data_IF_650367955377
#
_entry.id   IF_650367955377
#
_cell.length_a   1.000
_cell.length_b   1.000
_cell.length_c   1.000
_cell.angle_alpha   90.00
_cell.angle_beta   90.00
_cell.angle_gamma   90.00
#
_symmetry.space_group_name_H-M   'P 1'
#
loop_
_entity.id
_entity.type
_entity.pdbx_description
1 polymer ?
#
# COMPACT_ATOMS: atom_id res chain seq x y z
N UNK A 1 5.16 -12.68 -22.10
CA UNK A 1 4.72 -11.53 -22.81
C UNK A 1 3.79 -12.28 -23.61
N UNK A 2 2.60 -11.75 -23.02
CA UNK A 2 1.48 -12.00 -24.15
C UNK A 2 1.73 -11.19 -25.61
N UNK A 3 0.73 -11.75 -26.53
CA UNK A 3 1.30 -11.11 -27.75
C UNK A 3 -0.55 -10.96 -28.04
N UNK A 4 -0.64 -9.95 -29.06
CA UNK A 4 -2.15 -9.44 -29.87
C UNK A 4 -2.99 -10.74 -30.17
N UNK A 5 -2.51 -11.76 -30.25
CA UNK A 5 -2.65 -13.18 -30.90
C UNK A 5 -3.11 -14.15 -29.38
N UNK A 6 -2.70 -14.01 -28.55
CA UNK A 6 -3.10 -14.75 -27.10
C UNK A 6 -4.64 -14.84 -26.88
N UNK A 7 -5.25 -16.16 -27.45
CA UNK A 7 -6.78 -16.51 -26.21
C UNK A 7 -6.71 -16.06 -25.18
N UNK A 8 -8.24 -15.26 -25.32
CA UNK A 8 -8.42 -14.43 -24.04
C UNK A 8 -8.50 -15.36 -22.83
N UNK A 9 -8.76 -16.97 -23.29
CA UNK A 9 -8.66 -18.06 -21.95
C UNK A 9 -7.37 -18.06 -20.81
N UNK A 10 -6.54 -17.81 -21.82
CA UNK A 10 -5.30 -18.18 -21.52
C UNK A 10 -4.88 -16.81 -20.80
N UNK A 11 -4.56 -15.53 -21.12
CA UNK A 11 -4.68 -14.54 -20.56
C UNK A 11 -5.88 -14.76 -19.02
N UNK A 12 -7.11 -15.15 -19.25
CA UNK A 12 -7.51 -15.34 -17.78
C UNK A 12 -6.90 -16.75 -16.95
N UNK A 13 -6.79 -17.45 -17.24
CA UNK A 13 -5.92 -18.40 -16.40
C UNK A 13 -4.78 -18.05 -15.88
N UNK A 14 -3.80 -17.48 -16.57
CA UNK A 14 -2.15 -16.96 -16.37
C UNK A 14 -2.97 -15.69 -15.32
N UNK A 15 -3.78 -15.01 -15.33
CA UNK A 15 -4.08 -14.01 -14.25
C UNK A 15 -4.62 -14.16 -13.02
N UNK A 16 -5.21 -15.35 -13.05
CA UNK A 16 -5.92 -15.98 -11.97
C UNK A 16 -4.54 -16.79 -11.36
N UNK A 17 -4.11 -17.29 -12.00
CA UNK A 17 -2.86 -17.89 -11.30
C UNK A 17 -2.24 -17.06 -10.39
N UNK A 18 -1.84 -16.02 -11.42
CA UNK A 18 -0.86 -14.74 -10.58
C UNK A 18 -1.35 -13.96 -9.44
N UNK A 19 -2.77 -14.15 -9.24
CA UNK A 19 -3.47 -13.63 -8.12
C UNK A 19 -3.53 -14.89 -6.95
N UNK A 20 -3.57 -15.91 -7.17
CA UNK A 20 -3.62 -16.99 -6.48
C UNK A 20 -2.00 -17.33 -5.90
N UNK A 21 -1.36 -17.44 -6.67
CA UNK A 21 0.21 -17.08 -5.92
C UNK A 21 0.35 -16.01 -5.06
N UNK A 22 0.20 -14.54 -5.68
CA UNK A 22 -0.10 -13.21 -4.66
C UNK A 22 -0.58 -13.37 -3.59
N UNK A 23 -1.93 -14.16 -3.40
CA UNK A 23 -2.78 -14.28 -2.03
C UNK A 23 -1.64 -15.65 -1.18
N UNK A 24 -1.59 -16.18 -1.46
CA UNK A 24 -0.67 -17.16 -1.31
C UNK A 24 0.63 -16.36 0.13
N UNK A 25 1.11 -15.89 -1.17
CA UNK A 25 2.25 -15.46 -0.50
C UNK A 25 2.12 -14.21 0.39
N UNK A 26 1.53 -13.33 0.31
CA UNK A 26 0.70 -12.10 1.80
C UNK A 26 0.07 -13.03 2.32
N UNK A 27 -0.38 -14.31 2.83
CA UNK A 27 -1.03 -15.26 3.80
C UNK A 27 0.76 -15.42 4.85
N UNK A 28 1.28 -16.41 3.53
CA UNK A 28 2.81 -17.06 4.26
C UNK A 28 3.72 -15.76 5.04
N UNK A 29 3.44 -14.47 4.09
CA UNK A 29 4.25 -13.65 5.17
C UNK A 29 4.16 -12.66 5.75
N UNK A 30 2.73 -12.38 6.75
CA UNK A 30 1.43 -11.74 7.59
C UNK A 30 2.10 -13.16 8.50
N UNK A 31 2.24 -14.59 8.68
CA UNK A 31 2.38 -15.49 9.49
C UNK A 31 3.71 -15.47 10.06
N UNK A 32 4.58 -15.24 8.88
CA UNK A 32 5.98 -15.12 9.72
C UNK A 32 6.37 -13.88 10.22
N UNK A 33 5.18 -12.92 10.40
CA UNK A 33 5.35 -11.71 11.04
C UNK A 33 5.83 -11.77 12.74
N UNK A 34 6.67 -11.44 12.96
CA UNK A 34 6.83 -11.32 14.59
C UNK A 34 5.90 -10.17 15.17
N UNK A 35 5.36 -9.38 15.15
CA UNK A 35 4.43 -8.70 15.09
C UNK A 35 2.75 -9.06 14.60
N UNK A 36 1.78 -9.58 15.52
CA UNK A 36 0.71 -10.27 14.33
C UNK A 36 -0.09 -8.85 13.75
N UNK A 37 0.08 -7.42 14.77
CA UNK A 37 -0.19 -5.80 14.39
C UNK A 37 0.08 -5.44 13.07
N UNK A 38 -0.70 -5.24 12.49
CA UNK A 38 -0.01 -4.73 10.54
C UNK A 38 0.15 -5.80 10.13
N UNK A 39 0.34 -7.40 10.22
CA UNK A 39 1.27 -8.31 10.04
C UNK A 39 0.78 -8.24 8.01
N UNK A 40 -0.83 -8.19 7.84
CA UNK A 40 -1.06 -8.17 6.85
C UNK A 40 -0.62 -7.24 5.77
N UNK A 41 -0.74 -5.81 6.26
CA UNK A 41 0.14 -4.69 5.35
C UNK A 41 1.52 -4.50 5.28
N UNK A 42 2.31 -5.21 5.94
CA UNK A 42 4.02 -5.69 5.97
C UNK A 42 3.66 -6.81 4.78
N UNK A 43 3.38 -8.03 5.36
CA UNK A 43 2.95 -8.72 3.78
C UNK A 43 3.00 -8.19 2.33
N UNK A 44 2.10 -7.17 2.30
CA UNK A 44 1.56 -6.28 1.50
C UNK A 44 2.74 -5.88 0.40
N UNK A 45 3.30 -4.69 1.60
CA UNK A 45 4.49 -3.84 1.44
C UNK A 45 5.98 -4.68 0.90
N UNK A 46 5.49 -5.67 1.46
CA UNK A 46 7.00 -6.78 0.86
C UNK A 46 6.70 -7.35 -0.56
N UNK A 47 5.46 -7.89 -0.51
CA UNK A 47 5.09 -8.37 -1.63
C UNK A 47 5.48 -7.50 -3.22
N UNK A 48 4.68 -6.47 -3.09
CA UNK A 48 4.94 -5.39 -3.66
C UNK A 48 5.93 -4.66 -3.79
N UNK A 49 6.76 -4.74 -2.86
CA UNK A 49 8.33 -4.01 -3.00
C UNK A 49 9.56 -4.64 -3.86
N UNK A 50 9.47 -6.38 -3.94
CA UNK A 50 10.32 -6.49 -4.62
C UNK A 50 10.07 -6.35 -6.09
N UNK A 51 10.78 -5.31 -6.89
CA UNK A 51 10.80 -5.15 -8.24
C UNK A 51 11.50 -6.63 -8.83
N UNK A 52 12.38 -7.12 -8.53
CA UNK A 52 13.30 -8.28 -10.08
C UNK A 52 11.95 -9.17 -9.70
N UNK A 53 11.17 -9.36 -9.33
CA UNK A 53 10.45 -10.55 -9.46
C UNK A 53 9.38 -9.56 -10.46
N UNK A 54 8.81 -8.89 -9.73
CA UNK A 54 7.72 -7.92 -10.71
C UNK A 54 7.64 -7.57 -12.14
N UNK A 55 9.07 -7.72 -12.85
CA UNK A 55 9.57 -7.08 -13.84
C UNK A 55 9.21 -8.51 -15.13
N UNK A 56 9.10 -9.47 -14.25
CA UNK A 56 9.28 -10.95 -15.02
C UNK A 56 7.46 -11.39 -14.78
N UNK A 57 6.92 -11.37 -14.19
CA UNK A 57 4.95 -11.47 -13.81
C UNK A 57 4.73 -10.34 -14.80
N UNK A 58 4.14 -10.93 -16.00
CA UNK A 58 3.84 -9.58 -16.86
C UNK A 58 2.72 -8.74 -16.22
N UNK A 59 3.07 -7.51 -15.55
CA UNK A 59 2.29 -7.24 -14.98
C UNK A 59 1.34 -5.83 -15.69
N UNK A 60 1.81 -5.04 -16.88
CA UNK A 60 0.59 -4.56 -18.12
C UNK A 60 0.24 -5.35 -18.26
N UNK A 61 0.02 -7.25 -18.32
CA UNK A 61 -1.17 -8.36 -18.39
C UNK A 61 -2.18 -8.34 -17.35
N UNK A 62 -1.89 -7.96 -16.03
CA UNK A 62 -2.67 -7.99 -14.83
C UNK A 62 -3.14 -6.53 -15.08
N UNK A 63 -2.81 -5.70 -15.22
CA UNK A 63 -3.50 -4.03 -15.04
C UNK A 63 -4.13 -4.30 -15.91
N UNK A 64 -4.10 -4.60 -17.45
CA UNK A 64 -4.85 -5.02 -18.73
C UNK A 64 -5.88 -5.87 -18.01
N UNK A 65 -5.65 -6.96 -17.46
CA UNK A 65 -7.18 -7.99 -17.15
C UNK A 65 -7.47 -6.92 -16.02
N UNK A 66 -7.41 -6.31 -15.10
CA UNK A 66 -8.07 -5.92 -14.56
C UNK A 66 -8.59 -4.96 -14.65
N UNK A 67 -8.49 -3.65 -15.84
CA UNK A 67 -9.19 -2.84 -16.42
C UNK A 67 -10.29 -3.22 -17.84
N UNK A 68 -10.07 -4.10 -18.25
CA UNK A 68 -10.43 -5.05 -19.29
C UNK A 68 -11.65 -6.31 -18.89
N UNK A 69 -11.61 -6.83 -17.61
CA UNK A 69 -12.04 -8.02 -17.37
C UNK A 69 -11.80 -7.87 -15.68
N UNK A 70 -12.79 -6.79 -15.20
CA UNK A 70 -12.68 -6.68 -13.20
C UNK A 70 -12.92 -8.12 -12.51
N UNK A 71 -13.56 -9.10 -12.95
CA UNK A 71 -13.96 -10.54 -12.68
C UNK A 71 -12.66 -10.97 -11.79
N UNK A 72 -11.76 -10.90 -13.25
CA UNK A 72 -10.10 -11.54 -12.99
C UNK A 72 -9.71 -11.00 -11.75
N UNK A 73 -9.74 -9.78 -11.05
CA UNK A 73 -9.43 -9.36 -9.92
C UNK A 73 -10.23 -9.48 -8.75
N UNK A 74 -11.39 -10.43 -8.95
CA UNK A 74 -12.55 -10.57 -7.85
C UNK A 74 -10.97 -10.90 -6.54
N UNK A 75 -10.44 -11.96 -6.32
CA UNK A 75 -9.71 -12.24 -5.12
C UNK A 75 -9.23 -11.47 -4.59
N UNK A 76 -8.04 -10.59 -5.46
CA UNK A 76 -7.27 -9.31 -5.09
C UNK A 76 -8.63 -8.15 -4.49
N UNK A 77 -9.73 -7.97 -5.07
CA UNK A 77 -10.83 -7.12 -4.41
C UNK A 77 -11.14 -7.47 -3.00
N UNK A 78 -12.05 -8.81 -3.07
CA UNK A 78 -11.77 -9.48 -2.04
C UNK A 78 -10.74 -9.29 -0.63
N UNK A 79 -10.17 -9.63 -0.76
CA UNK A 79 -8.44 -9.65 0.29
C UNK A 79 -8.62 -8.34 0.41
N UNK A 80 -8.56 -6.90 -0.55
CA UNK A 80 -8.36 -5.45 0.44
C UNK A 80 -9.51 -5.26 0.84
N UNK A 81 -10.89 -5.56 0.67
CA UNK A 81 -11.51 -5.22 1.26
C UNK A 81 -11.88 -6.23 2.32
N UNK A 82 -11.24 -7.12 2.84
CA UNK A 82 -11.11 -7.95 3.97
C UNK A 82 -10.26 -7.20 4.69
N UNK A 83 -9.02 -6.94 4.54
CA UNK A 83 -8.23 -5.83 5.02
C UNK A 83 -8.49 -4.53 5.83
N UNK A 84 -9.45 -3.75 4.86
CA UNK A 84 -9.99 -2.48 4.97
C UNK A 84 -11.13 -2.74 6.03
N UNK A 85 -11.90 -3.94 6.00
CA UNK A 85 -12.62 -4.24 7.14
C UNK A 85 -12.16 -4.50 8.53
N UNK A 86 -10.98 -5.06 8.71
CA UNK A 86 -9.91 -5.33 9.91
C UNK A 86 -9.34 -4.18 10.47
N UNK A 87 -9.20 -3.23 9.21
CA UNK A 87 -8.41 -2.11 9.62
C UNK A 87 -9.20 -1.02 10.10
N UNK A 88 -10.45 -1.17 9.92
CA UNK A 88 -11.23 -0.13 10.14
C UNK A 88 -12.23 -0.51 11.15
N UNK A 89 -11.92 -1.48 11.73
CA UNK A 89 -12.95 -2.05 12.74
C UNK A 89 -12.08 -1.26 13.94
N UNK A 90 -13.13 -0.39 14.69
CA UNK A 90 -12.71 0.02 15.86
C UNK A 90 -12.02 -0.37 17.36
N UNK A 91 -12.66 -1.74 17.10
CA UNK A 91 -11.15 -3.08 17.81
C UNK A 91 -9.96 -3.07 17.43
N UNK A 92 -9.60 -3.15 16.37
CA UNK A 92 -8.23 -3.37 15.64
C UNK A 92 -7.53 -2.41 15.31
N UNK A 93 -6.03 -2.65 15.51
CA UNK A 93 -4.98 -2.07 15.75
C UNK A 93 -4.66 -1.18 14.61
N UNK A 94 -4.40 -2.00 13.13
CA UNK A 94 -4.15 -0.98 12.44
C UNK A 94 -4.64 -0.02 12.00
N UNK A 95 -6.11 -0.06 11.70
CA UNK A 95 -6.32 1.84 11.69
C UNK A 95 -6.53 2.15 10.60
N UNK A 96 -6.66 3.05 10.23
CA UNK A 96 -6.74 4.25 9.07
C UNK A 96 -6.09 3.77 8.26
N UNK A 97 -4.53 3.89 9.07
CA UNK A 97 -2.90 3.65 8.43
C UNK A 97 -2.80 2.63 7.57
N UNK A 98 -3.48 1.26 7.81
CA UNK A 98 -3.20 0.40 7.00
C UNK A 98 -3.70 0.28 5.27
N UNK A 99 -4.53 1.31 5.69
CA UNK A 99 -5.57 1.60 4.30
C UNK A 99 -4.54 2.60 3.64
N UNK A 100 -4.05 3.22 4.64
CA UNK A 100 -3.21 4.64 3.50
C UNK A 100 -2.01 4.22 2.71
N UNK A 101 -1.11 2.54 3.85
CA UNK A 101 -0.07 1.70 3.58
C UNK A 101 0.10 1.03 2.15
N UNK A 102 -1.94 0.78 2.53
CA UNK A 102 -1.77 -0.74 1.12
C UNK A 102 -2.07 0.80 -0.20
N UNK A 103 -2.85 1.95 -0.23
CA UNK A 103 -3.17 3.10 -1.23
C UNK A 103 -2.01 3.45 -1.54
N UNK A 104 -0.84 3.82 -1.21
CA UNK A 104 0.42 4.32 -1.56
C UNK A 104 1.37 3.25 -2.13
N UNK A 105 1.11 1.93 -1.88
CA UNK A 105 1.82 0.48 -2.48
C UNK A 105 1.12 0.59 -3.49
N UNK A 106 -0.09 0.71 -3.80
CA UNK A 106 -0.53 0.01 -5.31
C UNK A 106 -0.15 1.39 -6.08
N UNK A 107 -0.06 2.67 -5.66
CA UNK A 107 -0.04 3.89 -6.53
C UNK A 107 1.48 3.61 -7.19
N UNK A 108 2.36 3.30 -6.12
CA UNK A 108 4.22 2.62 -6.13
C UNK A 108 3.81 2.29 -7.38
N UNK A 109 3.48 0.76 -7.16
CA UNK A 109 2.77 -0.16 -8.41
C UNK A 109 3.01 -0.40 -9.47
N UNK A 110 1.53 1.01 -9.82
CA UNK A 110 0.99 1.36 -10.89
C UNK A 110 2.12 2.29 -10.96
N UNK A 111 2.73 3.07 -10.38
CA UNK A 111 3.91 3.96 -11.39
C UNK A 111 5.08 2.80 -12.05
N UNK A 112 5.07 2.10 -11.68
CA UNK A 112 6.75 1.20 -12.00
C UNK A 112 5.87 0.97 -13.61
N UNK A 113 4.34 -0.02 -13.19
CA UNK A 113 4.22 -0.41 -14.63
C UNK A 113 4.19 1.32 -15.50
N UNK A 114 4.04 2.33 -15.51
CA UNK A 114 4.07 3.40 -16.02
C UNK A 114 4.92 3.99 -16.57
N UNK A 115 6.05 4.21 -15.50
CA UNK A 115 7.05 4.58 -15.40
C UNK A 115 8.22 3.95 -14.72
N UNK A 116 8.90 2.87 -15.10
CA UNK A 116 9.86 1.83 -14.14
C UNK A 116 11.38 2.68 -14.13
N UNK A 117 11.59 4.23 -14.87
CA UNK A 117 12.49 4.86 -13.93
C UNK A 117 12.00 5.85 -13.50
N UNK A 118 10.91 5.88 -12.79
CA UNK A 118 10.29 7.02 -12.15
C UNK A 118 11.44 7.40 -10.61
N UNK A 119 11.69 6.11 -10.57
CA UNK A 119 12.10 5.78 -8.76
C UNK A 119 13.63 5.11 -8.99
N UNK A 120 14.67 5.54 -8.43
CA UNK A 120 15.78 4.54 -8.38
C UNK A 120 15.72 3.59 -6.95
N UNK A 121 16.48 2.31 -7.27
CA UNK A 121 16.14 1.73 -6.43
C UNK A 121 16.80 1.85 -5.13
N UNK A 122 17.31 2.97 -4.18
CA UNK A 122 17.61 3.50 -3.12
C UNK A 122 16.18 4.55 -3.06
N UNK A 123 15.73 5.14 -3.63
CA UNK A 123 14.60 5.82 -3.39
C UNK A 123 13.37 5.19 -3.17
N UNK A 124 13.04 4.09 -4.00
CA UNK A 124 12.26 2.85 -4.07
C UNK A 124 12.59 2.45 -2.16
N UNK A 125 13.54 2.03 -1.87
CA UNK A 125 14.15 1.51 -0.99
C UNK A 125 13.57 2.25 0.31
N UNK A 126 13.76 3.56 0.18
CA UNK A 126 13.16 4.62 1.03
C UNK A 126 11.99 4.69 1.72
N UNK A 127 11.14 4.53 0.35
CA UNK A 127 9.49 4.70 -0.07
C UNK A 127 8.85 3.49 1.04
N UNK A 128 9.64 2.38 0.48
CA UNK A 128 8.87 1.03 1.17
C UNK A 128 9.42 1.33 2.69
N UNK A 129 10.48 1.53 3.26
CA UNK A 129 10.93 1.41 4.36
C UNK A 129 9.89 2.36 4.71
N UNK A 130 9.68 3.77 4.99
CA UNK A 130 8.43 4.74 5.56
C UNK A 130 7.10 3.91 5.72
N UNK A 131 6.71 3.20 4.64
CA UNK A 131 5.09 2.67 4.53
C UNK A 131 5.51 1.36 5.47
N UNK A 132 6.45 0.28 5.42
CA UNK A 132 6.50 -0.52 6.51
C UNK A 132 6.89 0.19 7.95
N UNK A 133 7.47 1.02 7.91
CA UNK A 133 7.73 1.97 9.27
C UNK A 133 6.07 1.97 9.91
N UNK A 134 5.41 2.80 8.83
CA UNK A 134 3.64 2.98 9.27
C UNK A 134 2.80 2.26 9.88
N UNK A 135 3.23 0.93 9.37
CA UNK A 135 2.55 -0.28 9.72
C UNK A 135 2.47 -0.47 11.35
N UNK A 136 3.74 0.12 12.00
CA UNK A 136 3.90 -0.24 13.28
C UNK A 136 3.43 1.09 14.27
N UNK A 137 2.89 1.48 13.69
CA UNK A 137 1.82 3.10 14.26
C UNK A 137 0.52 2.83 14.64
N UNK A 138 0.30 3.37 15.78
CA UNK A 138 -1.51 3.36 15.97
C UNK A 138 -1.60 4.89 15.00
N UNK A 139 -3.26 4.71 15.05
CA UNK A 139 -3.93 5.63 14.47
C UNK A 139 -3.31 7.40 15.45
N UNK A 140 -3.42 7.44 16.85
CA UNK A 140 -3.41 8.02 18.11
C UNK A 140 -2.18 8.73 17.68
N UNK A 141 -0.87 7.65 17.41
CA UNK A 141 0.75 8.02 17.35
C UNK A 141 0.61 8.44 16.32
N UNK A 142 0.36 8.27 14.81
CA UNK A 142 0.70 9.17 13.84
C UNK A 142 -0.16 10.42 14.08
N UNK A 143 -1.92 10.57 14.57
CA UNK A 143 -1.80 11.78 15.15
C UNK A 143 -0.81 12.91 16.47
N UNK A 144 -0.39 12.45 17.14
CA UNK A 144 0.67 13.11 17.69
C UNK A 144 1.43 13.56 16.64
N UNK A 145 2.15 12.73 16.06
CA UNK A 145 3.53 12.79 15.80
C UNK A 145 2.81 13.79 14.39
N UNK A 146 1.76 14.35 13.86
CA UNK A 146 1.40 14.88 12.81
C UNK A 146 1.25 16.29 13.52
N UNK A 147 0.78 16.48 14.66
CA UNK A 147 0.72 17.29 15.58
C UNK A 147 1.94 18.32 15.76
N UNK A 148 2.73 17.63 16.07
CA UNK A 148 3.99 18.29 16.83
C UNK A 148 4.71 18.56 15.49
N UNK A 149 4.45 17.71 14.17
CA UNK A 149 5.45 17.71 13.03
C UNK A 149 4.54 19.47 12.50
N UNK A 150 3.53 19.89 12.91
CA UNK A 150 3.00 20.94 12.41
C UNK A 150 2.77 21.99 12.80
N UNK A 151 3.50 23.00 11.54
CA UNK A 151 4.57 24.35 12.47
C UNK A 151 3.24 25.29 13.04
N UNK A 152 3.89 25.05 14.54
CA UNK A 152 2.94 25.40 15.69
C UNK A 152 2.25 26.98 15.22
N UNK A 153 0.93 27.32 15.28
CA UNK A 153 0.46 28.57 15.33
C UNK A 153 1.21 29.54 15.91
N UNK A 154 2.33 29.90 15.70
CA UNK A 154 3.15 30.99 16.18
C UNK A 154 2.40 32.47 16.29
N UNK A 155 1.34 32.22 15.28
CA UNK A 155 0.90 34.06 15.22
C UNK A 155 0.06 34.19 16.44
N UNK A 156 -0.48 33.61 16.90
CA UNK A 156 -1.83 34.03 18.21
C UNK A 156 -1.06 34.44 19.38
N UNK A 157 0.12 34.38 19.81
CA UNK A 157 0.54 34.50 20.93
C UNK A 157 1.43 35.96 20.81
N UNK A 158 1.76 36.62 19.72
CA UNK A 158 1.58 38.33 19.25
C UNK A 158 0.85 39.27 19.93
N UNK A 159 -0.65 38.81 19.75
CA UNK A 159 -1.89 39.57 19.64
C UNK A 159 -1.90 40.37 20.97
N UNK A 160 -1.82 39.78 22.00
CA UNK A 160 -2.46 39.91 23.44
C UNK A 160 -1.61 40.84 24.58
N UNK A 161 -0.28 40.99 24.06
CA UNK A 161 0.48 41.84 24.78
C UNK A 161 0.38 43.21 24.17
N UNK A 162 -0.41 43.83 23.34
CA UNK A 162 -0.29 45.07 22.96
C UNK A 162 -1.44 46.24 23.42
N UNK A 163 -1.82 45.94 24.35
CA UNK A 163 -3.19 46.32 24.78
C UNK A 163 -3.34 46.43 25.93
N UNK A 164 -2.63 46.82 26.73
CA UNK A 164 -2.52 47.48 28.11
C UNK A 164 -0.98 48.02 28.56
N UNK A 165 -0.74 49.40 28.12
CA UNK A 165 -0.04 50.70 28.92
C UNK A 165 -0.69 51.85 28.08
N UNK A 166 -1.26 52.65 28.89
CA UNK A 166 -1.41 54.20 28.74
C UNK A 166 -2.45 55.25 27.89
#
# INVERSE_FOLDING_TARGET
MFGPETPSEQIEQHVEAVVVELVEELDHWAQQDPVAEGSDDRAYVRAFSQVRDNSTRDQTALLHAAVARPHLAESLVQLNRRMDREDLDPGHPAGIIGVIVRLAMDGLWVSDILDSTRFSDDQRCRITSILTGLTYLTDERLEAVLTEAAPGDSASQAGDSALSSD
#
